data_IF_626210327098
#
_entry.id   IF_626210327098
#
_cell.length_a   1.000
_cell.length_b   1.000
_cell.length_c   1.000
_cell.angle_alpha   90.00
_cell.angle_beta   90.00
_cell.angle_gamma   90.00
#
_symmetry.space_group_name_H-M   'P 1'
#
loop_
_entity.id
_entity.type
_entity.pdbx_description
1 polymer ?
#
# COMPACT_ATOMS: atom_id res chain seq x y z
N UNK A 1 -38.99 -37.21 -42.44
CA UNK A 1 -37.48 -38.05 -42.71
C UNK A 1 -36.76 -37.88 -41.78
N UNK A 2 -36.74 -38.92 -40.83
CA UNK A 2 -35.70 -38.83 -39.61
C UNK A 2 -34.45 -38.87 -39.59
N UNK A 3 -33.76 -38.49 -38.89
CA UNK A 3 -32.02 -38.57 -38.78
C UNK A 3 -32.13 -38.44 -37.02
N UNK A 4 -31.70 -39.94 -36.95
CA UNK A 4 -30.67 -39.65 -35.03
C UNK A 4 -29.42 -38.95 -35.34
N UNK A 5 -28.92 -38.75 -34.58
CA UNK A 5 -27.81 -38.49 -34.50
C UNK A 5 -26.81 -38.87 -33.30
N UNK A 6 -26.30 -39.78 -32.76
CA UNK A 6 -25.88 -40.68 -31.47
C UNK A 6 -24.93 -39.68 -30.91
N UNK A 7 -24.48 -39.78 -29.94
CA UNK A 7 -23.37 -38.87 -29.34
C UNK A 7 -22.24 -39.96 -29.27
N UNK A 8 -21.15 -38.68 -29.81
CA UNK A 8 -19.50 -39.81 -29.60
C UNK A 8 -18.97 -38.87 -28.43
N UNK A 9 -18.83 -39.98 -27.32
CA UNK A 9 -18.04 -40.04 -26.43
C UNK A 9 -16.37 -39.64 -26.36
N UNK A 10 -16.19 -38.33 -26.23
CA UNK A 10 -14.70 -38.40 -26.84
C UNK A 10 -13.87 -39.22 -25.73
N UNK A 11 -12.69 -39.67 -25.93
CA UNK A 11 -11.85 -40.02 -25.07
C UNK A 11 -10.87 -39.13 -24.74
N UNK A 12 -10.16 -39.35 -23.26
CA UNK A 12 -9.20 -38.72 -23.19
C UNK A 12 -8.22 -39.22 -23.52
N UNK A 13 -6.83 -38.21 -24.38
CA UNK A 13 -5.61 -38.74 -24.56
C UNK A 13 -4.65 -39.30 -23.17
N UNK A 14 -4.41 -40.06 -23.41
CA UNK A 14 -3.40 -41.00 -22.86
C UNK A 14 -2.03 -40.04 -22.02
N UNK A 15 -1.66 -39.08 -22.43
CA UNK A 15 -0.72 -38.04 -21.45
C UNK A 15 -1.48 -37.28 -20.76
N UNK A 16 -2.91 -37.18 -20.80
CA UNK A 16 -3.75 -36.43 -19.66
C UNK A 16 -3.87 -37.10 -18.52
N UNK A 17 -4.09 -39.06 -18.86
CA UNK A 17 -4.25 -40.32 -17.98
C UNK A 17 -2.93 -40.03 -16.77
N UNK A 18 -1.83 -40.16 -17.30
CA UNK A 18 -0.67 -40.00 -16.79
C UNK A 18 -0.12 -38.86 -15.77
N UNK A 19 -0.61 -37.49 -16.34
CA UNK A 19 -0.64 -36.10 -15.66
C UNK A 19 -1.80 -36.78 -14.41
N UNK A 20 -2.63 -37.22 -14.47
CA UNK A 20 -4.07 -37.25 -13.26
C UNK A 20 -3.27 -38.25 -12.95
N UNK A 21 -2.68 -39.62 -12.78
CA UNK A 21 -2.17 -40.49 -11.71
C UNK A 21 -0.94 -40.08 -11.54
N UNK A 22 -0.06 -39.06 -11.92
CA UNK A 22 1.00 -38.36 -10.87
C UNK A 22 0.78 -37.71 -10.06
N UNK A 23 -0.45 -36.51 -10.17
CA UNK A 23 -1.14 -35.28 -9.28
C UNK A 23 -1.41 -36.34 -7.99
N UNK A 24 -2.68 -37.93 -8.32
CA UNK A 24 -3.53 -38.36 -7.14
C UNK A 24 -2.38 -38.73 -6.41
N UNK A 25 -0.93 -39.30 -6.90
CA UNK A 25 0.14 -40.17 -6.10
C UNK A 25 0.33 -39.09 -5.02
N UNK A 26 1.27 -37.70 -5.72
CA UNK A 26 1.62 -36.99 -5.10
C UNK A 26 0.97 -36.36 -3.50
N UNK A 27 -0.53 -36.08 -4.20
CA UNK A 27 -1.30 -35.78 -2.97
C UNK A 27 -1.46 -36.70 -1.68
N UNK A 28 -1.88 -38.38 -2.42
CA UNK A 28 -1.65 -39.15 -1.54
C UNK A 28 -0.40 -39.17 -0.61
N UNK A 29 0.89 -39.49 -1.09
CA UNK A 29 2.18 -39.18 -0.08
C UNK A 29 1.86 -38.24 0.21
N UNK A 30 1.35 -36.98 0.10
CA UNK A 30 1.10 -35.77 1.11
C UNK A 30 0.70 -35.45 2.38
N UNK A 31 -0.69 -36.94 2.29
CA UNK A 31 -1.36 -36.99 3.38
C UNK A 31 -0.97 -37.82 4.10
N UNK A 32 -0.25 -38.93 3.55
CA UNK A 32 0.83 -40.10 4.41
C UNK A 32 1.62 -39.27 5.18
N UNK A 33 2.59 -38.37 4.63
CA UNK A 33 3.28 -37.22 5.47
C UNK A 33 3.03 -36.63 6.94
N UNK A 34 1.16 -36.37 6.19
CA UNK A 34 0.72 -35.38 7.64
C UNK A 34 0.47 -36.01 8.46
N UNK A 35 -0.22 -37.91 8.00
CA UNK A 35 -0.62 -38.31 9.07
C UNK A 35 0.60 -38.65 9.76
N UNK A 36 1.43 -39.38 9.70
CA UNK A 36 2.59 -39.66 10.31
C UNK A 36 3.20 -38.52 11.35
N UNK A 37 3.48 -37.32 10.78
CA UNK A 37 4.03 -36.20 11.22
C UNK A 37 3.00 -35.78 12.35
N UNK A 38 1.55 -36.38 12.35
CA UNK A 38 0.66 -36.19 13.85
C UNK A 38 0.53 -37.41 14.88
N UNK A 39 1.01 -38.29 13.86
CA UNK A 39 1.15 -39.40 14.84
C UNK A 39 2.45 -39.37 15.88
N UNK A 40 3.61 -38.67 15.20
CA UNK A 40 4.91 -38.18 15.89
C UNK A 40 4.37 -37.30 17.11
N UNK A 41 3.77 -36.86 16.90
CA UNK A 41 3.43 -35.38 17.66
C UNK A 41 2.96 -36.43 18.93
N UNK A 42 2.05 -37.05 18.46
CA UNK A 42 1.30 -37.47 19.95
C UNK A 42 1.41 -38.68 20.79
N UNK A 43 2.64 -39.05 20.96
CA UNK A 43 3.95 -39.81 21.01
C UNK A 43 4.95 -39.70 22.39
N UNK A 44 4.70 -38.24 22.53
CA UNK A 44 5.66 -37.72 23.31
C UNK A 44 4.91 -37.19 24.82
N UNK A 45 3.97 -37.32 25.18
CA UNK A 45 3.24 -37.15 26.26
C UNK A 45 2.52 -38.52 27.22
N UNK A 46 3.77 -39.73 27.17
CA UNK A 46 2.83 -40.34 28.44
C UNK A 46 4.02 -41.23 29.19
N UNK A 47 4.17 -40.59 30.50
CA UNK A 47 4.76 -41.88 31.82
C UNK A 47 3.54 -40.93 32.98
N UNK A 48 2.96 -41.94 33.58
CA UNK A 48 2.13 -42.07 34.59
C UNK A 48 2.97 -41.70 36.29
N UNK A 49 2.56 -41.01 36.96
CA UNK A 49 2.26 -41.13 38.33
C UNK A 49 1.24 -40.67 39.59
N UNK A 50 0.90 -41.80 39.93
CA UNK A 50 -0.56 -41.91 40.23
C UNK A 50 -0.47 -40.81 42.02
N UNK A 51 -1.51 -40.27 42.02
CA UNK A 51 -1.96 -40.75 44.14
C UNK A 51 -2.97 -39.23 43.97
N UNK A 52 -4.54 -39.37 44.24
CA UNK A 52 -5.55 -38.77 45.23
C UNK A 52 -5.39 -37.40 44.73
N UNK A 53 -7.37 -37.01 45.13
CA UNK A 53 -7.98 -36.05 44.66
C UNK A 53 -7.75 -35.02 45.71
N UNK A 54 -7.28 -33.47 45.31
CA UNK A 54 -8.59 -32.68 46.26
C UNK A 54 -9.00 -31.21 45.14
N UNK A 55 -10.15 -31.23 45.14
CA UNK A 55 -10.92 -29.56 45.14
C UNK A 55 -10.13 -29.29 43.96
N UNK A 56 -11.64 -29.03 42.83
CA UNK A 56 -11.97 -27.71 42.28
C UNK A 56 -11.48 -26.63 42.28
N UNK A 57 -10.06 -26.01 41.59
CA UNK A 57 -9.01 -25.21 41.90
C UNK A 57 -9.73 -25.00 40.58
N UNK A 58 -9.86 -23.30 40.36
CA UNK A 58 -10.35 -22.70 39.38
C UNK A 58 -8.54 -22.21 38.62
N UNK A 59 -9.16 -22.34 37.09
CA UNK A 59 -7.81 -22.18 36.24
C UNK A 59 -7.65 -20.81 36.50
N UNK A 60 -6.23 -20.27 36.74
CA UNK A 60 -5.71 -18.82 36.63
C UNK A 60 -6.53 -18.39 35.64
N UNK A 61 -7.73 -17.50 35.68
CA UNK A 61 -7.76 -16.26 34.56
C UNK A 61 -6.73 -15.38 33.78
N UNK A 62 -6.18 -16.20 33.11
CA UNK A 62 -4.97 -14.95 32.35
C UNK A 62 -5.66 -14.00 32.30
N UNK A 63 -3.80 -13.45 33.19
CA UNK A 63 -3.97 -12.24 33.36
C UNK A 63 -3.67 -10.80 32.20
N UNK A 64 -4.75 -10.26 32.48
CA UNK A 64 -4.42 -9.11 31.13
C UNK A 64 -2.99 -8.88 30.59
N UNK A 65 -2.23 -9.21 29.74
CA UNK A 65 -1.23 -8.38 28.72
C UNK A 65 -1.47 -7.16 29.31
N UNK A 66 -0.50 -6.15 30.25
CA UNK A 66 -0.71 -4.99 30.91
C UNK A 66 -1.08 -4.58 29.55
N UNK A 67 -2.06 -3.80 29.29
CA UNK A 67 -2.30 -2.69 28.31
C UNK A 67 -0.95 -1.50 27.74
N UNK A 68 -0.66 -1.96 26.77
CA UNK A 68 0.39 -1.54 25.70
C UNK A 68 0.20 -0.30 25.57
N UNK A 69 0.80 1.00 25.97
CA UNK A 69 0.41 2.74 25.57
C UNK A 69 0.49 2.76 23.85
N UNK A 70 -0.86 3.36 23.39
CA UNK A 70 -1.07 2.99 21.50
C UNK A 70 0.00 3.63 20.99
N UNK A 71 0.50 4.77 21.74
CA UNK A 71 1.59 5.59 20.92
C UNK A 71 2.89 5.52 21.79
N UNK A 72 3.84 5.30 20.99
CA UNK A 72 5.30 5.17 21.63
C UNK A 72 6.23 6.78 21.06
N UNK A 73 6.23 7.55 22.24
CA UNK A 73 6.53 9.12 21.53
C UNK A 73 7.81 9.12 20.89
N UNK A 74 8.79 7.67 21.35
CA UNK A 74 9.93 7.39 21.09
C UNK A 74 10.74 6.99 19.82
N UNK A 75 9.42 6.05 19.35
CA UNK A 75 9.38 5.61 18.27
C UNK A 75 9.78 6.04 16.95
N UNK A 76 10.41 5.71 16.37
CA UNK A 76 11.25 6.54 14.50
C UNK A 76 10.08 6.34 13.62
N UNK A 77 9.92 5.02 13.41
CA UNK A 77 9.24 4.51 11.99
C UNK A 77 7.77 4.25 12.82
N UNK A 78 6.83 4.46 11.46
CA UNK A 78 5.38 3.82 12.15
C UNK A 78 4.86 2.61 13.11
N UNK A 79 5.89 1.46 12.69
CA UNK A 79 5.81 -0.03 13.51
C UNK A 79 6.22 0.42 14.99
N UNK A 80 7.21 1.23 15.31
CA UNK A 80 7.68 1.42 16.69
C UNK A 80 6.66 2.20 17.10
N UNK A 81 6.52 3.50 16.82
CA UNK A 81 5.67 4.48 17.05
C UNK A 81 4.14 4.16 17.66
N UNK A 82 3.19 2.82 16.94
CA UNK A 82 2.12 2.90 17.01
C UNK A 82 2.26 1.70 17.68
N UNK A 83 1.84 0.92 18.53
CA UNK A 83 1.26 -0.05 19.30
C UNK A 83 0.06 -0.62 18.65
N UNK A 84 -0.13 -2.07 18.21
CA UNK A 84 -1.33 -2.49 17.62
C UNK A 84 -2.13 -2.52 18.41
N UNK A 85 -3.46 -2.41 18.22
CA UNK A 85 -4.77 -2.33 19.92
C UNK A 85 -4.50 -3.58 20.02
N UNK A 86 -5.28 -3.41 21.47
CA UNK A 86 -4.92 -4.80 22.54
C UNK A 86 -6.07 -6.06 22.01
N UNK A 87 -5.46 -7.34 21.91
CA UNK A 87 -5.79 -8.05 20.96
C UNK A 87 -5.23 -8.27 19.61
N UNK A 88 -5.04 -7.34 18.78
CA UNK A 88 -4.74 -7.45 17.48
C UNK A 88 -3.12 -7.97 17.24
N UNK A 89 -3.01 -8.19 16.10
CA UNK A 89 -0.97 -8.79 15.73
C UNK A 89 -1.07 -7.91 14.71
N UNK A 90 0.16 -7.39 14.63
CA UNK A 90 0.55 -6.91 13.36
C UNK A 90 0.78 -7.39 12.56
N UNK A 91 0.30 -7.45 11.35
CA UNK A 91 1.00 -8.02 9.92
C UNK A 91 2.33 -8.19 9.96
N UNK A 92 2.86 -9.60 9.60
CA UNK A 92 4.37 -9.65 9.18
C UNK A 92 4.05 -9.03 7.76
N UNK A 93 5.43 -8.49 7.32
CA UNK A 93 5.70 -7.80 6.15
C UNK A 93 6.81 -9.13 5.48
N UNK A 94 6.86 -9.10 4.02
CA UNK A 94 8.14 -9.38 3.54
C UNK A 94 9.47 -8.35 3.11
N UNK A 95 10.54 -8.90 3.66
CA UNK A 95 11.63 -8.36 3.11
C UNK A 95 11.53 -7.33 2.07
N UNK A 96 12.22 -6.16 1.95
CA UNK A 96 12.28 -5.32 0.70
C UNK A 96 10.62 -5.01 -0.09
N UNK A 97 10.13 -5.56 0.56
CA UNK A 97 8.54 -5.07 0.10
C UNK A 97 7.89 -3.68 0.11
N UNK A 98 7.23 -3.42 -0.64
CA UNK A 98 6.58 -2.25 -0.17
C UNK A 98 5.88 -2.20 0.89
N UNK A 99 5.29 -3.08 1.18
CA UNK A 99 4.85 -3.07 2.89
C UNK A 99 5.65 -2.82 3.80
N UNK A 100 6.58 -3.58 4.15
CA UNK A 100 7.52 -3.45 4.82
C UNK A 100 8.08 -1.66 4.74
N UNK A 101 8.87 -1.48 3.74
CA UNK A 101 8.83 0.06 3.70
C UNK A 101 8.11 0.99 4.16
N UNK A 102 6.60 1.32 4.09
CA UNK A 102 5.35 1.73 4.61
C UNK A 102 5.71 1.74 6.12
N UNK A 103 5.53 0.56 6.41
CA UNK A 103 5.65 -0.10 7.72
C UNK A 103 6.43 0.44 8.97
N UNK A 104 7.65 0.46 8.17
CA UNK A 104 8.61 1.21 8.99
C UNK A 104 9.25 2.28 8.21
N UNK A 105 8.34 3.10 7.67
CA UNK A 105 8.76 4.67 6.93
C UNK A 105 9.03 5.51 8.63
N UNK A 106 10.27 6.01 8.02
CA UNK A 106 10.45 7.12 9.25
C UNK A 106 9.82 8.13 9.58
N UNK A 107 9.91 8.17 10.96
CA UNK A 107 8.78 9.95 11.02
C UNK A 107 9.71 10.96 11.84
N UNK A 108 8.70 12.37 11.45
CA UNK A 108 9.62 13.43 12.24
C UNK A 108 8.98 13.03 13.93
N UNK A 109 9.83 14.21 14.76
CA UNK A 109 9.49 13.73 16.31
C UNK A 109 7.69 13.86 16.18
N UNK A 110 7.59 13.17 17.22
CA UNK A 110 6.51 13.49 17.34
C UNK A 110 5.24 14.28 17.98
N UNK A 111 5.74 15.88 18.59
CA UNK A 111 5.20 16.70 18.37
C UNK A 111 5.71 17.69 17.36
N UNK A 112 6.18 17.29 16.21
CA UNK A 112 6.21 17.80 15.12
C UNK A 112 4.54 18.17 14.48
N UNK A 113 4.27 19.21 13.49
CA UNK A 113 2.88 19.16 12.80
C UNK A 113 3.38 19.47 11.31
N UNK A 114 2.60 18.86 10.74
CA UNK A 114 2.50 18.79 9.18
C UNK A 114 2.68 20.09 8.82
N UNK A 115 3.65 20.25 7.93
CA UNK A 115 3.62 21.66 6.67
C UNK A 115 2.32 21.46 5.95
N UNK A 116 1.93 22.74 5.58
CA UNK A 116 1.18 23.02 4.64
C UNK A 116 1.36 24.50 3.89
N UNK A 117 0.91 24.57 2.84
CA UNK A 117 1.16 25.60 1.74
C UNK A 117 -0.08 26.60 1.85
N UNK A 118 0.23 27.61 2.56
CA UNK A 118 -0.25 28.60 2.56
C UNK A 118 -0.67 29.38 1.06
N UNK A 119 -1.89 29.69 0.85
CA UNK A 119 -2.07 30.26 -0.80
C UNK A 119 -2.69 31.55 -0.42
N UNK A 120 -2.67 32.24 0.25
CA UNK A 120 -2.14 33.96 0.61
C UNK A 120 -1.41 34.31 0.67
N UNK A 121 -0.38 33.87 1.45
CA UNK A 121 1.06 34.15 1.99
C UNK A 121 2.01 33.65 0.97
N UNK A 122 1.49 32.56 0.20
CA UNK A 122 2.49 31.34 -0.15
C UNK A 122 3.52 31.33 -0.17
N UNK A 123 3.35 30.69 0.99
CA UNK A 123 4.84 29.60 2.16
C UNK A 123 4.22 28.94 2.73
N UNK A 124 4.80 28.00 2.77
CA UNK A 124 5.17 26.74 4.22
C UNK A 124 4.31 27.02 5.41
N UNK A 125 3.96 26.59 6.09
CA UNK A 125 3.60 27.22 7.54
C UNK A 125 2.82 25.59 8.75
N UNK A 126 3.11 25.76 9.87
CA UNK A 126 2.42 24.85 10.16
C UNK A 126 0.86 24.50 10.07
N UNK A 127 0.14 23.37 10.14
CA UNK A 127 -0.79 23.32 9.91
C UNK A 127 -1.39 22.60 11.11
N UNK A 128 -2.20 23.21 12.02
CA UNK A 128 -1.89 23.01 13.45
C UNK A 128 -3.60 22.43 13.50
N UNK A 129 -3.86 22.39 12.14
CA UNK A 129 -5.72 21.34 12.17
C UNK A 129 -5.81 20.47 11.30
N UNK A 130 -4.68 20.06 10.75
CA UNK A 130 -4.56 18.86 10.51
C UNK A 130 -4.80 17.70 11.20
N UNK A 131 -6.21 16.59 10.92
CA UNK A 131 -5.93 15.62 11.69
C UNK A 131 -4.98 14.62 11.43
N UNK A 132 -3.44 15.25 12.14
CA UNK A 132 -2.22 14.22 12.27
C UNK A 132 -2.40 14.19 13.46
N UNK A 133 -1.65 12.43 13.62
CA UNK A 133 -0.78 12.25 15.27
C UNK A 133 0.85 11.94 14.88
N UNK A 134 0.89 12.09 13.53
CA UNK A 134 2.69 12.46 13.35
C UNK A 134 2.51 12.33 11.44
N UNK A 135 3.85 12.50 11.22
CA UNK A 135 4.47 13.14 9.94
C UNK A 135 5.23 12.41 9.35
N UNK A 136 5.35 11.95 8.46
CA UNK A 136 6.61 10.95 7.78
C UNK A 136 7.80 12.06 7.44
N UNK A 137 8.77 11.61 7.68
CA UNK A 137 10.07 12.67 7.43
C UNK A 137 10.35 12.29 6.11
N UNK A 138 9.51 13.08 5.20
CA UNK A 138 9.57 13.52 3.66
C UNK A 138 9.30 14.82 3.75
N UNK A 139 9.77 15.53 3.18
CA UNK A 139 9.58 16.88 2.04
C UNK A 139 8.89 16.96 1.10
N UNK A 140 8.40 18.41 1.21
CA UNK A 140 7.45 18.24 -0.12
C UNK A 140 8.26 18.29 -1.23
N UNK A 141 7.93 18.10 -2.32
CA UNK A 141 8.78 17.65 -3.80
C UNK A 141 9.60 19.78 -4.29
N UNK A 142 8.51 20.72 -3.70
CA UNK A 142 8.93 21.59 -3.79
C UNK A 142 8.37 22.53 -2.22
N UNK A 143 8.61 23.78 -2.53
CA UNK A 143 7.97 24.80 -1.57
C UNK A 143 6.59 25.55 -2.56
N UNK A 144 6.21 25.12 -3.23
CA UNK A 144 4.93 25.66 -3.74
C UNK A 144 4.14 24.62 -3.41
N UNK A 145 2.40 25.14 -4.14
CA UNK A 145 1.42 24.30 -4.10
C UNK A 145 1.84 22.85 -4.96
N UNK A 146 2.35 22.07 -4.85
CA UNK A 146 3.09 20.99 -6.07
C UNK A 146 2.83 19.67 -4.90
N UNK A 147 2.22 19.03 -5.01
CA UNK A 147 2.63 17.70 -3.99
C UNK A 147 1.18 17.57 -3.19
N UNK A 148 0.29 17.91 -3.86
CA UNK A 148 -1.33 17.48 -3.56
C UNK A 148 -1.56 16.44 -3.19
N UNK A 149 -2.69 15.92 -2.52
CA UNK A 149 -3.12 14.68 -1.99
C UNK A 149 -2.82 13.29 -3.12
N UNK A 150 -3.25 13.26 -4.29
CA UNK A 150 -3.16 12.04 -5.06
C UNK A 150 -1.54 11.88 -5.35
N UNK A 151 -0.69 12.76 -5.29
CA UNK A 151 0.87 13.09 -5.50
C UNK A 151 1.42 12.50 -4.36
N UNK A 152 0.90 12.63 -3.21
CA UNK A 152 1.53 12.11 -1.95
C UNK A 152 1.63 10.19 -2.03
N UNK A 153 0.54 10.05 -2.87
CA UNK A 153 0.51 8.03 -3.08
C UNK A 153 1.37 7.82 -4.38
N UNK A 154 1.71 8.77 -5.22
CA UNK A 154 2.70 8.42 -6.42
C UNK A 154 3.54 9.21 -5.46
N UNK A 155 3.99 9.51 -5.07
CA UNK A 155 5.45 9.87 -4.20
C UNK A 155 5.94 8.66 -3.34
N UNK A 156 5.20 8.34 -2.45
CA UNK A 156 5.49 7.32 -1.22
C UNK A 156 6.14 5.87 -2.58
N UNK A 157 5.18 5.72 -3.39
CA UNK A 157 5.70 4.27 -4.52
C UNK A 157 6.40 4.62 -5.13
N UNK A 158 6.78 5.93 -5.78
CA UNK A 158 7.65 6.08 -6.59
C UNK A 158 9.17 5.87 -6.15
N UNK A 159 9.06 6.79 -4.73
CA UNK A 159 10.33 6.72 -3.49
C UNK A 159 10.79 5.31 -3.32
N UNK A 160 10.19 4.06 -3.17
CA UNK A 160 10.26 2.89 -2.69
C UNK A 160 10.92 2.42 -3.85
N UNK A 161 10.27 2.70 -5.35
CA UNK A 161 10.86 1.90 -6.34
C UNK A 161 12.27 2.25 -7.19
N UNK A 162 12.36 3.94 -6.80
CA UNK A 162 13.39 4.54 -7.19
C UNK A 162 15.03 4.05 -5.75
N UNK A 163 14.38 3.75 -4.48
CA UNK A 163 14.89 3.24 -3.55
C UNK A 163 15.57 1.77 -3.60
N UNK A 164 14.71 1.30 -4.84
CA UNK A 164 15.17 -0.16 -5.15
C UNK A 164 15.85 -0.26 -6.42
N UNK A 165 16.07 0.92 -6.86
CA UNK A 165 16.88 0.83 -8.38
C UNK A 165 15.60 0.46 -9.58
N UNK A 166 14.56 0.02 -9.04
CA UNK A 166 13.65 -0.17 -10.17
C UNK A 166 13.14 0.57 -11.10
N UNK A 167 13.92 1.57 -11.85
CA UNK A 167 13.76 3.16 -12.57
C UNK A 167 12.80 2.07 -13.65
N UNK A 168 12.64 1.07 -14.17
CA UNK A 168 11.95 1.05 -15.31
C UNK A 168 10.28 0.67 -15.16
N UNK A 169 10.47 0.26 -13.57
CA UNK A 169 8.93 0.28 -13.10
C UNK A 169 8.65 1.37 -12.44
N UNK A 170 9.37 2.76 -12.41
CA UNK A 170 8.10 4.05 -12.32
C UNK A 170 7.51 4.56 -13.44
N UNK A 171 6.59 3.82 -13.84
CA UNK A 171 5.56 4.82 -14.60
C UNK A 171 4.57 5.33 -14.28
N UNK A 172 3.74 6.66 -14.53
CA UNK A 172 2.74 6.89 -14.18
C UNK A 172 1.63 7.35 -15.57
N UNK A 173 0.65 7.44 -15.56
CA UNK A 173 -0.19 7.46 -16.76
C UNK A 173 -0.67 8.82 -16.33
N UNK A 174 -0.82 9.77 -17.55
CA UNK A 174 -1.33 11.32 -17.52
C UNK A 174 -2.92 11.13 -18.30
N UNK A 175 -4.00 11.91 -17.69
CA UNK A 175 -5.14 11.85 -18.48
C UNK A 175 -5.38 12.59 -20.18
N UNK A 176 -4.23 12.58 -20.82
CA UNK A 176 -4.40 13.18 -22.42
C UNK A 176 -5.34 12.28 -23.18
N UNK A 177 -5.19 12.58 -24.52
CA UNK A 177 -6.49 11.84 -25.37
C UNK A 177 -5.23 11.44 -26.63
N UNK A 178 -4.73 10.33 -26.34
CA UNK A 178 -4.69 9.42 -26.05
C UNK A 178 -3.89 9.48 -24.53
N UNK A 179 -4.14 8.57 -23.43
CA UNK A 179 -3.29 8.45 -22.62
C UNK A 179 -2.25 8.60 -22.08
N UNK A 180 -1.19 9.27 -21.90
CA UNK A 180 0.33 9.14 -22.05
C UNK A 180 1.37 8.45 -20.75
N UNK A 181 1.42 7.59 -21.15
CA UNK A 181 2.40 6.94 -20.03
C UNK A 181 4.02 7.56 -19.53
N UNK A 182 4.02 8.13 -18.90
CA UNK A 182 5.13 9.04 -18.54
C UNK A 182 5.84 8.08 -17.43
N UNK A 183 7.34 7.47 -18.18
CA UNK A 183 8.03 7.00 -17.28
C UNK A 183 9.71 7.32 -17.05
N UNK A 184 9.97 7.51 -16.12
CA UNK A 184 11.28 7.37 -15.58
C UNK A 184 12.54 7.21 -16.48
N UNK A 185 12.17 5.95 -17.21
CA UNK A 185 13.61 5.56 -17.91
C UNK A 185 13.75 6.28 -19.26
N UNK A 186 12.67 6.67 -19.75
CA UNK A 186 12.62 7.59 -20.90
C UNK A 186 13.24 8.87 -19.97
N UNK A 187 12.49 9.51 -19.24
CA UNK A 187 13.14 10.95 -17.98
C UNK A 187 14.42 10.80 -18.36
N UNK A 188 15.05 9.74 -17.64
CA UNK A 188 16.31 9.53 -17.24
C UNK A 188 17.40 9.60 -18.36
N UNK A 189 16.83 9.03 -19.76
CA UNK A 189 17.35 9.18 -21.14
C UNK A 189 17.44 10.99 -21.57
N UNK A 190 16.65 11.54 -20.97
CA UNK A 190 16.53 12.98 -21.61
C UNK A 190 15.54 13.50 -22.31
N UNK A 191 14.22 12.22 -22.39
CA UNK A 191 13.04 12.32 -22.43
C UNK A 191 12.33 13.50 -21.63
N UNK A 192 11.71 14.68 -22.24
CA UNK A 192 10.86 15.65 -21.61
C UNK A 192 9.11 15.60 -22.39
N UNK A 193 8.53 16.28 -21.28
CA UNK A 193 6.81 16.30 -22.15
C UNK A 193 6.93 17.70 -22.87
N UNK A 194 6.83 16.89 -24.33
CA UNK A 194 6.05 18.21 -25.45
C UNK A 194 4.89 18.46 -24.51
N UNK A 195 4.49 19.56 -24.46
CA UNK A 195 3.24 20.54 -24.30
C UNK A 195 2.45 21.14 -25.46
N UNK A 196 3.26 21.42 -26.53
CA UNK A 196 2.65 21.76 -27.55
C UNK A 196 1.03 22.06 -28.06
N UNK A 197 1.02 20.47 -27.86
CA UNK A 197 -0.40 20.10 -28.10
C UNK A 197 -1.55 20.02 -26.91
N UNK A 198 -0.87 20.64 -25.71
CA UNK A 198 -2.12 20.54 -24.36
C UNK A 198 -3.57 21.20 -24.54
N UNK A 199 -3.15 22.15 -25.28
CA UNK A 199 -4.28 23.37 -25.59
C UNK A 199 -4.78 23.47 -27.03
N UNK A 200 -4.59 22.39 -27.90
CA UNK A 200 -5.03 21.65 -29.11
C UNK A 200 -5.43 19.94 -28.44
N UNK A 201 -5.97 19.72 -28.21
CA UNK A 201 -6.66 18.29 -28.12
C UNK A 201 -5.78 17.50 -26.91
N UNK A 202 -5.59 18.21 -25.86
CA UNK A 202 -5.44 17.82 -24.58
C UNK A 202 -4.37 16.60 -24.69
N UNK A 203 -3.03 16.98 -25.57
CA UNK A 203 -2.27 16.23 -25.76
C UNK A 203 -0.62 16.27 -25.12
N UNK A 204 -0.05 15.25 -25.01
CA UNK A 204 0.99 15.13 -24.59
C UNK A 204 2.01 14.16 -25.45
N UNK A 205 2.88 14.56 -25.42
CA UNK A 205 4.26 13.55 -26.01
C UNK A 205 5.48 13.77 -26.04
N UNK A 206 6.30 12.81 -26.11
CA UNK A 206 7.40 12.46 -25.61
C UNK A 206 8.46 14.09 -26.50
N UNK A 207 9.21 14.93 -26.40
CA UNK A 207 10.49 15.63 -26.71
C UNK A 207 11.66 14.55 -26.40
N UNK A 208 12.15 14.39 -27.28
CA UNK A 208 13.42 13.26 -27.32
C UNK A 208 14.59 13.80 -28.35
N UNK A 209 14.42 14.84 -29.28
CA UNK A 209 15.42 15.73 -29.70
C UNK A 209 15.54 16.88 -28.62
N UNK A 210 16.73 16.80 -28.28
CA UNK A 210 18.40 17.64 -27.72
C UNK A 210 17.76 18.97 -28.04
N UNK A 211 17.37 19.01 -29.24
CA UNK A 211 17.20 20.45 -29.57
C UNK A 211 16.56 21.31 -29.51
N UNK A 212 16.57 22.54 -30.02
CA UNK A 212 16.34 23.80 -29.22
C UNK A 212 13.99 24.10 -29.15
N UNK A 213 13.88 23.14 -29.67
CA UNK A 213 12.30 22.95 -30.21
C UNK A 213 11.31 22.77 -29.52
N UNK A 214 11.56 21.77 -28.36
CA UNK A 214 11.16 21.20 -27.33
C UNK A 214 11.51 22.59 -25.87
N UNK A 215 12.33 23.73 -25.76
CA UNK A 215 12.21 24.22 -25.07
C UNK A 215 13.18 23.76 -23.60
N UNK A 216 13.65 23.17 -23.68
CA UNK A 216 14.63 22.23 -22.69
C UNK A 216 16.00 22.14 -22.64
N UNK A 217 16.98 23.31 -22.77
CA UNK A 217 18.06 23.72 -23.11
C UNK A 217 18.97 22.82 -22.25
N UNK A 218 18.66 22.68 -21.00
CA UNK A 218 19.98 21.74 -20.22
C UNK A 218 18.83 20.54 -19.54
N UNK A 219 18.92 19.29 -20.40
CA UNK A 219 18.50 18.23 -19.59
C UNK A 219 19.29 17.45 -19.05
N UNK A 220 19.21 17.07 -17.72
CA UNK A 220 19.54 16.30 -16.96
C UNK A 220 19.75 14.91 -17.15
N UNK A 221 20.83 14.03 -17.25
CA UNK A 221 20.45 12.44 -17.45
C UNK A 221 20.82 12.15 -16.06
N UNK A 222 20.66 10.87 -16.65
CA UNK A 222 20.70 9.58 -15.31
C UNK A 222 19.79 9.68 -14.64
N UNK A 223 20.28 8.66 -13.28
CA UNK A 223 19.40 8.38 -12.07
C UNK A 223 19.47 9.74 -10.78
N UNK A 224 19.80 10.78 -11.31
CA UNK A 224 20.00 11.24 -10.12
C UNK A 224 18.72 11.84 -9.22
N UNK A 225 18.73 12.10 -7.94
CA UNK A 225 18.03 12.08 -6.72
C UNK A 225 17.40 14.19 -7.73
N UNK A 226 18.59 14.50 -8.08
CA UNK A 226 17.42 15.57 -9.13
C UNK A 226 16.69 15.72 -10.10
N UNK A 227 16.83 14.27 -10.87
CA UNK A 227 16.61 14.06 -11.82
C UNK A 227 15.12 13.80 -11.72
N UNK A 228 15.03 12.35 -10.69
CA UNK A 228 13.95 11.91 -10.04
C UNK A 228 13.05 12.57 -10.07
N UNK A 229 13.33 14.05 -8.62
CA UNK A 229 12.54 14.65 -8.41
C UNK A 229 11.85 15.89 -9.72
N UNK A 230 12.74 16.37 -10.62
CA UNK A 230 12.39 16.74 -11.21
C UNK A 230 11.12 16.06 -12.40
N UNK A 231 11.14 14.59 -12.43
CA UNK A 231 10.54 13.57 -13.21
C UNK A 231 9.12 13.72 -11.76
N UNK A 232 9.33 13.85 -11.18
CA UNK A 232 8.20 13.65 -10.15
C UNK A 232 7.56 14.98 -10.19
N UNK A 233 8.39 16.30 -10.74
CA UNK A 233 7.22 17.71 -10.38
C UNK A 233 6.43 17.52 -11.52
N UNK A 234 6.85 17.18 -12.61
CA UNK A 234 6.33 17.07 -14.58
C UNK A 234 4.71 16.12 -14.19
N UNK A 235 5.08 14.85 -13.26
CA UNK A 235 3.85 14.06 -13.04
C UNK A 235 3.00 14.84 -12.27
N UNK A 236 3.18 14.93 -11.41
CA UNK A 236 2.23 15.47 -10.37
C UNK A 236 2.09 16.82 -10.64
N UNK A 237 2.11 17.82 -11.09
CA UNK A 237 1.66 18.79 -12.10
C UNK A 237 1.06 18.59 -13.58
N UNK A 238 0.56 17.19 -13.80
CA UNK A 238 -0.60 16.77 -15.21
C UNK A 238 -1.05 15.43 -14.44
N UNK A 239 -1.24 15.21 -13.04
CA UNK A 239 -1.69 14.16 -12.61
C UNK A 239 -2.99 14.45 -11.33
N UNK A 240 -3.93 14.02 -11.29
CA UNK A 240 -5.02 13.82 -10.41
C UNK A 240 -5.26 12.57 -9.52
N UNK A 241 -6.15 12.59 -8.95
CA UNK A 241 -6.88 11.40 -8.41
C UNK A 241 -7.22 10.63 -9.40
N UNK A 242 -7.75 10.68 -10.31
CA UNK A 242 -7.86 10.00 -11.81
C UNK A 242 -7.31 9.26 -12.56
N UNK A 243 -5.96 9.88 -12.66
CA UNK A 243 -4.95 9.55 -13.17
C UNK A 243 -4.41 8.50 -12.31
N UNK A 244 -4.34 8.43 -11.12
CA UNK A 244 -3.93 7.70 -10.21
C UNK A 244 -4.11 6.14 -10.44
N UNK A 245 -5.49 6.39 -10.26
CA UNK A 245 -6.74 5.24 -10.66
C UNK A 245 -6.26 4.41 -11.53
N UNK A 246 -5.68 4.70 -12.48
CA UNK A 246 -5.21 4.53 -14.04
C UNK A 246 -4.28 3.41 -13.68
N UNK A 247 -3.30 3.72 -12.71
CA UNK A 247 -2.32 2.99 -11.84
C UNK A 247 -2.38 2.19 -11.45
N UNK A 248 -3.73 1.74 -11.09
CA UNK A 248 -3.96 1.12 -9.81
C UNK A 248 -4.84 -0.29 -10.28
N UNK A 249 -5.31 -1.21 -9.50
CA UNK A 249 -6.07 -2.22 -9.32
C UNK A 249 -7.12 -2.33 -8.73
N UNK A 250 -8.97 -1.89 -8.77
CA UNK A 250 -9.19 -1.54 -7.50
C UNK A 250 -9.85 -3.64 -7.21
N UNK A 251 -9.80 -3.52 -6.12
CA UNK A 251 -9.97 -4.31 -5.08
C UNK A 251 -11.74 -4.91 -4.94
N UNK A 252 -11.34 -6.28 -5.30
CA UNK A 252 -13.28 -6.97 -5.45
C UNK A 252 -13.75 -6.93 -4.19
N UNK A 253 -13.04 -6.84 -2.92
CA UNK A 253 -13.44 -7.23 -1.93
C UNK A 253 -12.57 -6.51 -0.38
N UNK A 254 -13.04 -5.81 0.46
CA UNK A 254 -12.39 -5.01 1.25
C UNK A 254 -11.76 -5.37 2.34
N UNK A 255 -12.10 -6.41 2.67
CA UNK A 255 -11.66 -7.74 3.15
C UNK A 255 -9.93 -8.26 3.06
N UNK A 256 -9.61 -8.11 1.63
CA UNK A 256 -8.34 -8.43 0.98
C UNK A 256 -7.59 -7.71 1.15
N UNK A 257 -7.57 -5.94 1.69
CA UNK A 257 -6.98 -5.08 1.79
C UNK A 257 -5.72 -5.49 2.73
N UNK A 258 -4.44 -4.55 1.99
CA UNK A 258 -3.15 -5.36 2.67
C UNK A 258 -2.56 -3.45 3.05
N UNK A 259 -1.00 -3.41 3.50
CA UNK A 259 -0.26 -2.37 3.38
C UNK A 259 -0.02 -2.18 2.13
N UNK A 260 -0.08 -0.85 2.12
CA UNK A 260 0.19 -0.27 0.42
C UNK A 260 -1.24 -0.31 -0.77
N UNK A 261 -2.40 -0.63 0.07
CA UNK A 261 -3.64 0.06 -0.64
C UNK A 261 -3.87 1.38 -0.64
N UNK A 262 -4.55 1.79 -1.67
CA UNK A 262 -5.19 3.26 -1.45
C UNK A 262 -6.54 3.10 -1.40
N UNK A 263 -7.28 3.93 -0.67
CA UNK A 263 -8.31 3.94 -0.22
C UNK A 263 -9.12 5.75 -0.92
N UNK A 264 -9.97 4.80 -1.90
CA UNK A 264 -10.09 6.05 -2.67
C UNK A 264 -11.62 6.28 -2.14
N UNK A 265 -12.24 7.92 -1.74
CA UNK A 265 -13.25 7.95 -0.89
C UNK A 265 -14.61 8.40 -1.85
N UNK A 266 -15.96 7.69 -2.12
CA UNK A 266 -16.69 8.55 -2.69
C UNK A 266 -16.66 10.07 -2.91
N UNK A 267 -16.82 10.77 -1.68
CA UNK A 267 -17.02 11.88 -1.88
C UNK A 267 -15.50 12.71 -2.84
N UNK A 268 -15.52 12.96 -4.41
CA UNK A 268 -14.15 13.48 -4.60
C UNK A 268 -13.27 14.09 -3.85
N UNK A 269 -13.79 15.26 -3.14
CA UNK A 269 -12.54 16.76 -2.66
C UNK A 269 -12.12 15.89 -1.47
N UNK A 270 -12.65 14.61 -0.92
CA UNK A 270 -11.38 13.53 0.26
C UNK A 270 -10.30 13.63 -0.23
N UNK A 271 -9.29 13.68 0.45
CA UNK A 271 -8.31 13.47 -0.09
C UNK A 271 -7.85 11.65 0.05
N UNK A 272 -7.21 10.80 -1.40
CA UNK A 272 -7.18 9.48 -0.63
C UNK A 272 -5.60 9.45 0.13
N UNK A 273 -6.44 8.07 0.76
CA UNK A 273 -5.39 7.52 1.73
C UNK A 273 -4.30 6.48 1.59
N UNK A 274 -3.34 6.19 2.14
CA UNK A 274 -2.51 4.52 2.06
C UNK A 274 -3.03 4.17 3.03
N UNK A 275 -2.75 2.80 3.09
CA UNK A 275 -3.06 2.05 4.62
C UNK A 275 -1.61 1.86 4.63
N UNK A 276 -0.48 2.37 5.65
CA UNK A 276 0.53 1.97 6.29
C UNK A 276 1.07 0.99 7.05
N UNK A 277 0.25 0.49 7.93
CA UNK A 277 0.42 -0.43 8.96
C UNK A 277 -0.96 -1.20 8.99
N UNK A 278 -0.61 -2.80 9.35
CA UNK A 278 -2.43 -3.50 9.47
C UNK A 278 -2.06 -4.71 10.77
N UNK A 279 -2.51 -4.49 11.33
CA UNK A 279 -3.05 -5.62 12.39
C UNK A 279 -4.32 -6.27 12.26
N UNK A 280 -4.35 -7.69 12.43
CA UNK A 280 -5.59 -8.35 12.16
C UNK A 280 -5.58 -9.36 14.04
N UNK A 281 -7.04 -9.25 14.28
CA UNK A 281 -7.69 -9.90 15.61
C UNK A 281 -7.33 -11.65 15.00
N UNK A 282 -6.54 -12.08 15.76
CA UNK A 282 -6.59 -13.61 15.35
C UNK A 282 -8.11 -14.19 15.67
N UNK A 283 -8.71 -13.79 16.58
CA UNK A 283 -10.07 -14.63 16.96
C UNK A 283 -11.25 -14.71 16.20
N UNK A 284 -11.22 -13.21 15.74
CA UNK A 284 -12.42 -13.29 14.35
C UNK A 284 -11.98 -12.86 13.18
N UNK A 285 -10.88 -12.79 12.64
CA UNK A 285 -10.04 -12.30 11.44
C UNK A 285 -10.22 -10.53 11.52
N UNK A 286 -10.48 -9.81 12.54
CA UNK A 286 -10.59 -8.39 12.09
C UNK A 286 -9.70 -7.36 11.98
N UNK A 287 -9.85 -6.70 11.08
CA UNK A 287 -8.40 -5.98 10.69
C UNK A 287 -8.76 -4.46 11.20
N UNK A 288 -7.74 -3.69 11.42
CA UNK A 288 -7.26 -2.62 11.90
C UNK A 288 -6.16 -2.10 11.23
N UNK A 289 -6.15 -1.04 10.26
CA UNK A 289 -5.21 0.01 9.71
C UNK A 289 -4.57 1.02 10.66
N UNK A 290 -3.59 1.17 9.84
CA UNK A 290 -2.75 2.55 9.93
C UNK A 290 -3.10 3.70 8.50
N UNK A 291 -3.31 4.45 8.28
CA UNK A 291 -3.51 5.47 7.09
C UNK A 291 -2.67 6.44 7.08
N UNK A 292 -1.88 6.99 5.98
CA UNK A 292 -1.38 8.04 5.61
C UNK A 292 -1.86 9.13 4.68
N UNK A 293 -1.76 10.15 4.20
CA UNK A 293 -2.47 11.01 3.55
C UNK A 293 -1.49 12.26 3.11
N UNK A 294 -1.94 13.01 2.06
CA UNK A 294 -1.39 14.54 1.80
C UNK A 294 -2.87 15.12 1.90
N UNK A 295 -3.09 16.68 1.30
CA UNK A 295 -4.05 17.19 1.35
C UNK A 295 -4.13 18.19 0.41
N UNK A 296 -5.20 19.02 0.13
CA UNK A 296 -5.06 20.43 -1.16
C UNK A 296 -5.79 21.62 -0.31
N UNK A 297 -4.79 22.45 -0.20
CA UNK A 297 -3.52 22.59 -0.83
C UNK A 297 -2.23 21.95 0.04
N UNK A 298 -1.00 21.46 -0.89
CA UNK A 298 0.33 20.99 -0.95
C UNK A 298 0.54 20.94 0.91
N UNK A 299 0.32 19.30 1.13
CA UNK A 299 1.18 19.25 2.70
C UNK A 299 2.00 18.20 3.10
N UNK A 300 2.66 18.14 3.94
CA UNK A 300 3.47 17.09 3.98
C UNK A 300 2.76 15.85 4.59
N UNK A 301 3.06 14.84 3.85
CA UNK A 301 2.60 13.55 4.48
C UNK A 301 2.48 13.41 5.94
N UNK A 302 1.30 13.23 6.64
CA UNK A 302 0.73 12.54 7.77
C UNK A 302 0.35 10.90 7.94
N UNK A 303 0.07 11.10 9.05
CA UNK A 303 -0.38 9.73 9.86
C UNK A 303 -1.74 10.06 10.27
N UNK A 304 -2.88 9.66 9.62
CA UNK A 304 -4.36 10.22 10.15
C UNK A 304 -4.48 9.94 11.60
N UNK A 305 -5.33 10.89 12.39
CA UNK A 305 -5.58 10.60 13.41
C UNK A 305 -6.94 9.51 13.50
N UNK A 306 -7.46 9.04 14.18
CA UNK A 306 -8.79 8.30 14.38
C UNK A 306 -9.37 9.26 15.71
N UNK A 307 -10.47 10.26 15.17
CA UNK A 307 -11.14 10.95 15.77
C UNK A 307 -12.95 10.48 15.87
N UNK A 308 -12.93 9.13 15.57
CA UNK A 308 -13.88 8.28 15.87
C UNK A 308 -13.81 7.62 16.91
N UNK A 309 -12.53 7.04 17.66
CA UNK A 309 -12.11 5.96 18.25
C UNK A 309 -10.37 6.57 19.00
N UNK A 310 -10.50 7.10 20.33
CA UNK A 310 -9.46 7.34 20.84
C UNK A 310 -8.48 6.57 21.12
N UNK A 311 -9.47 5.29 21.87
CA UNK A 311 -8.56 4.16 22.09
C UNK A 311 -7.72 3.19 21.61
N UNK A 312 -8.06 3.33 19.99
CA UNK A 312 -6.96 2.81 19.30
C UNK A 312 -6.55 3.84 18.22
N UNK A 313 -6.18 4.79 18.49
CA UNK A 313 -5.50 5.82 17.61
C UNK A 313 -4.28 6.01 17.70
N UNK A 314 -3.95 5.68 16.45
CA UNK A 314 -4.25 5.77 15.19
C UNK A 314 -5.01 4.93 13.98
N UNK A 315 -5.51 3.89 14.32
CA UNK A 315 -5.59 2.78 13.95
C UNK A 315 -7.48 2.96 13.46
N UNK A 316 -7.50 2.22 12.39
CA UNK A 316 -8.31 2.45 12.18
C UNK A 316 -9.67 1.15 11.83
N UNK A 317 -10.69 0.61 11.99
CA UNK A 317 -11.32 -0.87 12.03
C UNK A 317 -11.54 -0.78 10.56
N UNK A 318 -11.26 -1.66 9.77
CA UNK A 318 -11.77 -1.69 8.09
C UNK A 318 -13.13 -2.31 7.98
N UNK A 319 -13.95 -2.46 8.94
CA UNK A 319 -15.49 -2.50 8.84
C UNK A 319 -15.35 -1.68 9.54
N UNK A 320 -15.14 -0.09 9.38
CA UNK A 320 -15.80 1.59 9.42
C UNK A 320 -15.12 2.02 8.35
N UNK A 321 -14.84 1.59 7.01
CA UNK A 321 -14.59 2.10 6.13
C UNK A 321 -15.58 2.99 5.70
N UNK A 322 -15.71 4.01 4.48
CA UNK A 322 -16.70 4.41 4.84
C UNK A 322 -17.69 4.16 3.66
N UNK A 323 -18.94 4.56 3.54
CA UNK A 323 -19.87 3.75 2.48
C UNK A 323 -19.36 4.80 1.45
N UNK A 324 -19.26 3.55 0.37
CA UNK A 324 -18.90 3.81 -1.09
C UNK A 324 -17.27 4.26 -1.38
N UNK A 325 -16.59 4.16 -0.56
CA UNK A 325 -14.89 3.96 -0.46
C UNK A 325 -14.65 2.88 -1.08
N UNK A 326 -13.45 2.56 -2.06
CA UNK A 326 -13.41 1.57 -3.14
C UNK A 326 -11.54 1.31 -2.39
N UNK A 327 -10.89 0.29 -2.42
CA UNK A 327 -9.65 0.18 -2.26
C UNK A 327 -9.02 -0.32 -3.48
N UNK A 328 -7.69 0.25 -3.83
CA UNK A 328 -7.25 0.35 -4.98
C UNK A 328 -5.11 -0.69 -4.44
N UNK A 329 -4.93 -1.12 -5.20
CA UNK A 329 -3.73 -1.52 -5.25
C UNK A 329 -2.78 -1.35 -6.57
N UNK A 330 -1.31 -0.37 -6.26
CA UNK A 330 -0.69 -0.13 -7.94
C UNK A 330 -0.66 -1.62 -8.30
N UNK A 331 -0.35 -1.47 -9.68
CA UNK A 331 0.04 -2.55 -10.49
C UNK A 331 0.85 -3.53 -11.18
#
# INVERSE_FOLDING_TARGET
>A
MSRNIYGKKRSIPLSNKILMIASLVCVTAAIVVFLFFNKHQKNKNNNNIINNPPSATVSPEATPTPARDPIVPSGMTISQRFNPPAGYERVQTENGSFAEYLQNFTLRDYTVKPLVFDTETKTLVNDENAPAVSVLAMDLINKGNLQQSSDSMVRLYAEYLYSKGRYTDITFNLLTTPIFKCDFDTWSKGGRLDLSKINEGNQISWCLDHNENCGHKDVELGTSAGTFRYYLQNVMTYSDTASLITDMNQLSASQDAAIGDIIVYADRQAAPAIIVDLAVNPSDGSKVYVMARGSSPACEIYIVRNENNAEINPWQKLSELPVGASLYRFK
#
